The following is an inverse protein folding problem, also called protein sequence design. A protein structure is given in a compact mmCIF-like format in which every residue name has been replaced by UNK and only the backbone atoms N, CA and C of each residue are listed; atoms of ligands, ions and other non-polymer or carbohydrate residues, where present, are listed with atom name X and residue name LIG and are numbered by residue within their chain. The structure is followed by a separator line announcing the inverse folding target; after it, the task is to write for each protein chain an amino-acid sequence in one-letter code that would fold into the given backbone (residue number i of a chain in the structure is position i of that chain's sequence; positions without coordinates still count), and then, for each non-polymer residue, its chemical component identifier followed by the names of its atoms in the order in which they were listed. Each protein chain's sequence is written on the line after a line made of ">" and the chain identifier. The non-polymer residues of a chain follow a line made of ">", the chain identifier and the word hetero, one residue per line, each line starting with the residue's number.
data_IF_822074038651
#
_entry.id   IF_822074038651
#
_cell.length_a   1.000
_cell.length_b   1.000
_cell.length_c   1.000
_cell.angle_alpha   90.00
_cell.angle_beta   90.00
_cell.angle_gamma   90.00
#
_symmetry.space_group_name_H-M   'P 1'
#
loop_
_entity.id
_entity.type
_entity.pdbx_description
1 polymer ?
#
# COMPACT_ATOMS: atom_id res chain seq x y z
N UNK A 1 -32.61 -12.50 -41.03
CA UNK A 1 -31.03 -12.04 -40.71
C UNK A 1 -30.65 -11.84 -39.39
N UNK A 2 -29.86 -12.56 -38.11
CA UNK A 2 -29.65 -11.93 -36.57
C UNK A 2 -28.61 -10.59 -37.26
N UNK A 3 -28.50 -9.59 -37.17
CA UNK A 3 -27.66 -8.29 -37.05
C UNK A 3 -27.16 -8.86 -35.88
N UNK A 4 -26.20 -9.73 -36.16
CA UNK A 4 -24.84 -9.60 -34.94
C UNK A 4 -24.20 -7.86 -34.85
N UNK A 5 -24.94 -7.62 -33.70
CA UNK A 5 -24.34 -6.15 -33.41
C UNK A 5 -22.79 -6.67 -33.29
N UNK A 6 -22.24 -5.70 -34.23
CA UNK A 6 -20.89 -5.61 -33.95
C UNK A 6 -20.56 -4.86 -32.50
N UNK A 7 -19.59 -4.80 -31.85
CA UNK A 7 -19.35 -4.71 -30.25
C UNK A 7 -18.71 -3.49 -31.14
N UNK A 8 -18.71 -2.32 -30.11
CA UNK A 8 -17.82 -1.23 -30.34
C UNK A 8 -16.38 -1.58 -29.93
N UNK A 9 -15.79 -0.55 -30.77
CA UNK A 9 -14.12 -0.60 -30.24
C UNK A 9 -13.19 -0.28 -29.54
N UNK A 10 -12.96 -0.70 -28.41
CA UNK A 10 -12.04 0.21 -27.50
C UNK A 10 -10.72 -0.03 -27.26
N UNK A 11 -9.74 1.00 -26.93
CA UNK A 11 -8.12 0.49 -26.58
C UNK A 11 -8.51 0.63 -24.83
N UNK A 12 -8.17 -0.59 -24.51
CA UNK A 12 -7.54 -0.35 -23.11
C UNK A 12 -5.93 -0.37 -22.76
N UNK A 13 -5.29 0.85 -22.00
CA UNK A 13 -4.21 1.06 -21.95
C UNK A 13 -3.95 0.29 -20.58
N UNK A 14 -2.84 -0.89 -20.05
CA UNK A 14 -2.52 -0.89 -19.27
C UNK A 14 -0.85 -0.43 -18.63
N UNK A 15 -1.26 0.07 -17.80
CA UNK A 15 -0.04 0.18 -16.62
C UNK A 15 0.64 -0.28 -16.73
N UNK A 16 1.85 -0.26 -16.66
CA UNK A 16 2.69 -0.91 -15.95
C UNK A 16 4.36 -0.51 -15.20
N UNK A 17 4.61 -1.19 -14.25
CA UNK A 17 4.24 -1.96 -13.27
C UNK A 17 2.85 -1.81 -12.48
N UNK A 18 2.19 -2.87 -12.24
CA UNK A 18 0.96 -2.70 -11.63
C UNK A 18 0.58 -3.79 -10.44
N UNK A 19 0.07 -3.68 -9.65
CA UNK A 19 -0.35 -5.72 -8.71
C UNK A 19 0.60 -5.33 -7.97
N UNK A 20 0.75 -6.86 -7.49
CA UNK A 20 1.67 -6.74 -6.19
C UNK A 20 3.22 -6.58 -6.46
N UNK A 21 3.34 -6.08 -5.07
CA UNK A 21 4.99 -5.39 -4.84
C UNK A 21 5.48 -6.71 -4.15
N UNK A 22 6.84 -6.96 -4.19
CA UNK A 22 7.73 -7.64 -3.76
C UNK A 22 7.68 -7.81 -1.56
N UNK A 23 6.84 -6.33 -1.51
CA UNK A 23 6.96 -6.74 0.07
C UNK A 23 5.26 -7.09 0.37
N UNK A 24 4.03 -6.90 -0.17
CA UNK A 24 3.07 -7.77 -0.52
C UNK A 24 3.00 -9.54 -0.74
N UNK A 25 3.94 -9.69 -2.07
CA UNK A 25 4.28 -11.07 -2.20
C UNK A 25 4.67 -11.52 -1.18
N UNK A 26 5.90 -10.96 -0.54
CA UNK A 26 6.66 -11.60 0.91
C UNK A 26 5.73 -12.11 1.89
N UNK A 27 4.69 -10.78 2.19
CA UNK A 27 3.67 -10.87 3.18
C UNK A 27 2.87 -12.08 3.04
N UNK A 28 2.57 -12.00 2.25
CA UNK A 28 1.30 -13.42 1.61
C UNK A 28 1.99 -14.62 2.06
N UNK A 29 3.52 -14.72 0.98
CA UNK A 29 4.03 -16.50 1.20
C UNK A 29 4.56 -16.66 2.98
N UNK A 30 4.69 -15.54 3.67
CA UNK A 30 4.70 -15.82 5.33
C UNK A 30 3.43 -16.12 5.87
N UNK A 31 2.20 -15.71 5.48
CA UNK A 31 1.21 -16.43 6.18
C UNK A 31 1.29 -18.28 5.30
N UNK A 32 0.81 -18.40 4.08
CA UNK A 32 1.02 -19.76 3.62
C UNK A 32 2.29 -20.50 4.27
N UNK A 33 3.23 -19.99 4.32
CA UNK A 33 4.40 -20.77 5.12
C UNK A 33 4.16 -21.31 5.96
N UNK A 34 3.39 -20.57 7.44
CA UNK A 34 3.35 -20.44 8.39
C UNK A 34 2.20 -21.52 8.91
N UNK A 35 1.22 -21.45 7.78
CA UNK A 35 -0.24 -22.52 8.22
C UNK A 35 0.67 -24.04 7.82
N UNK A 36 1.70 -24.16 6.50
CA UNK A 36 2.40 -25.11 6.24
C UNK A 36 3.35 -25.88 7.51
N UNK A 37 3.61 -24.84 8.05
CA UNK A 37 4.68 -25.26 8.84
C UNK A 37 4.23 -25.74 10.18
N UNK A 38 2.70 -24.73 10.37
CA UNK A 38 2.55 -24.92 11.74
C UNK A 38 1.13 -25.76 12.21
N UNK A 39 0.37 -25.44 10.84
CA UNK A 39 -0.76 -25.92 11.05
C UNK A 39 -1.68 -24.92 10.65
N UNK A 40 -3.37 -25.04 10.20
CA UNK A 40 -3.89 -24.16 10.45
C UNK A 40 -4.91 -24.26 12.17
N UNK A 41 -5.35 -23.22 13.21
CA UNK A 41 -5.42 -21.73 12.33
C UNK A 41 -3.82 -21.22 12.88
N UNK A 42 -3.68 -20.20 11.77
CA UNK A 42 -2.28 -19.38 11.95
C UNK A 42 -3.44 -17.82 12.09
N UNK A 43 -2.89 -17.13 13.13
CA UNK A 43 -3.86 -15.60 13.65
C UNK A 43 -2.84 -15.00 12.62
N UNK A 44 -3.49 -14.03 12.23
CA UNK A 44 -3.08 -12.72 11.68
C UNK A 44 -3.36 -11.31 11.85
N UNK A 45 -2.65 -10.62 12.66
CA UNK A 45 -3.26 -9.25 13.70
C UNK A 45 -2.96 -8.60 12.49
N UNK A 46 -4.60 -7.83 12.13
CA UNK A 46 -4.99 -6.87 11.40
C UNK A 46 -4.82 -7.65 10.05
N UNK A 47 -5.42 -7.13 8.72
CA UNK A 47 -5.15 -7.05 7.15
C UNK A 47 -4.08 -7.29 6.96
N UNK A 48 -3.50 -8.31 6.29
CA UNK A 48 -1.86 -8.97 6.12
C UNK A 48 -1.66 -7.94 5.20
N UNK A 49 -2.64 -7.69 3.69
CA UNK A 49 -2.65 -6.64 3.11
C UNK A 49 -3.84 -5.73 3.23
N UNK A 50 -4.03 -4.90 2.62
CA UNK A 50 -5.32 -3.89 2.30
C UNK A 50 -5.71 -4.24 1.26
N UNK A 51 -6.52 -6.25 0.73
CA UNK A 51 -7.39 -6.58 -0.17
C UNK A 51 -8.17 -7.65 -0.24
N UNK A 52 -9.46 -7.64 -0.29
CA UNK A 52 -10.30 -8.49 0.59
C UNK A 52 -10.26 -9.77 -0.20
N UNK A 53 -10.03 -9.84 -1.62
CA UNK A 53 -9.93 -11.06 -1.97
C UNK A 53 -8.25 -11.96 -1.82
N UNK A 54 -7.58 -11.15 -1.21
CA UNK A 54 -6.06 -11.83 -0.47
C UNK A 54 -6.77 -12.25 0.59
N UNK A 55 -7.38 -12.14 1.40
CA UNK A 55 -7.34 -12.23 2.96
C UNK A 55 -8.42 -13.01 2.90
N UNK A 56 -9.72 -13.20 1.72
CA UNK A 56 -10.69 -14.08 1.82
C UNK A 56 -9.53 -15.77 1.33
N UNK A 57 -8.69 -15.50 0.84
CA UNK A 57 -7.77 -16.38 0.00
C UNK A 57 -7.01 -17.28 1.21
N UNK A 58 -6.58 -16.47 1.92
CA UNK A 58 -5.78 -16.45 3.53
C UNK A 58 -6.81 -17.18 4.47
N UNK A 59 -7.95 -16.42 4.55
CA UNK A 59 -9.03 -17.51 5.15
C UNK A 59 -9.28 -18.86 5.02
N UNK A 60 -9.70 -19.26 3.67
CA UNK A 60 -10.19 -20.49 2.91
C UNK A 60 -8.83 -21.49 3.01
N UNK A 61 -7.62 -20.89 3.34
CA UNK A 61 -6.30 -21.73 3.70
C UNK A 61 -5.90 -21.66 5.07
N UNK A 62 -6.75 -21.31 5.56
CA UNK A 62 -6.66 -21.93 7.23
C UNK A 62 -6.20 -20.36 8.45
N UNK A 63 -5.91 -19.36 7.58
CA UNK A 63 -5.67 -17.96 8.55
C UNK A 63 -6.92 -17.67 8.96
N UNK A 64 -6.27 -17.09 10.33
CA UNK A 64 -7.47 -16.73 11.21
C UNK A 64 -7.14 -14.95 11.44
N UNK A 65 -7.80 -13.93 10.93
CA UNK A 65 -7.62 -12.40 11.36
C UNK A 65 -7.92 -11.91 12.33
N UNK A 66 -7.29 -11.28 13.23
CA UNK A 66 -7.98 -10.40 14.34
C UNK A 66 -7.67 -8.92 14.50
N UNK A 67 -8.14 -8.33 15.38
CA UNK A 67 -7.84 -6.93 15.24
C UNK A 67 -6.67 -6.27 16.57
N UNK A 68 -6.70 -7.59 17.64
CA UNK A 68 -6.29 -7.40 19.19
C UNK A 68 -5.12 -8.97 19.16
N UNK A 69 -4.08 -8.71 20.12
CA UNK A 69 -3.07 -9.76 20.13
C UNK A 69 -4.13 -10.89 21.44
N UNK A 70 -4.69 -10.01 22.26
CA UNK A 70 -5.65 -10.96 22.73
C UNK A 70 -6.62 -11.83 22.40
N UNK A 71 -7.21 -11.87 21.51
CA UNK A 71 -7.61 -12.39 20.22
C UNK A 71 -7.64 -13.87 20.24
N UNK A 72 -5.79 -13.94 20.13
CA UNK A 72 -4.97 -15.11 19.78
C UNK A 72 -4.86 -16.01 20.72
N UNK A 73 -4.81 -17.33 20.73
CA UNK A 73 -4.15 -18.51 22.19
C UNK A 73 -2.83 -17.96 22.18
N UNK A 74 -2.26 -18.42 23.38
CA UNK A 74 -0.93 -17.92 23.44
C UNK A 74 -0.24 -19.17 22.63
N UNK A 75 -0.99 -20.82 22.59
CA UNK A 75 -0.26 -21.89 21.75
C UNK A 75 -0.34 -21.87 20.02
N UNK A 76 -0.55 -20.49 19.78
CA UNK A 76 -0.90 -20.30 17.99
C UNK A 76 0.12 -19.42 18.03
N UNK A 77 0.25 -19.56 16.92
CA UNK A 77 1.38 -18.47 16.11
C UNK A 77 0.86 -17.48 15.51
N UNK A 78 1.38 -16.25 15.76
CA UNK A 78 0.85 -15.12 14.98
C UNK A 78 1.57 -14.59 14.71
N UNK A 79 1.05 -13.48 13.15
CA UNK A 79 1.51 -12.99 12.11
C UNK A 79 0.94 -11.70 12.37
N UNK A 80 1.97 -10.72 11.93
CA UNK A 80 2.06 -8.92 12.17
C UNK A 80 2.36 -8.73 11.03
N UNK A 81 1.04 -8.01 10.39
CA UNK A 81 0.99 -7.79 8.92
C UNK A 81 1.95 -6.81 8.20
N UNK A 82 1.98 -6.88 7.16
CA UNK A 82 3.06 -5.89 6.07
C UNK A 82 3.04 -4.54 6.21
N UNK A 83 2.30 -3.79 7.37
CA UNK A 83 1.78 -2.45 7.41
C UNK A 83 3.21 -2.12 8.82
N UNK A 84 3.26 -2.60 9.25
CA UNK A 84 4.01 -2.67 10.56
C UNK A 84 3.34 -2.74 11.85
N UNK A 85 3.91 -3.13 13.11
CA UNK A 85 3.18 -2.97 14.35
C UNK A 85 4.05 -1.75 15.55
N UNK A 86 3.24 -1.32 16.21
CA UNK A 86 4.61 -0.59 17.89
C UNK A 86 4.88 -1.37 18.08
N UNK A 87 6.21 -0.98 18.64
CA UNK A 87 7.06 -2.08 19.43
C UNK A 87 6.20 -2.52 20.90
N UNK A 88 5.30 -1.95 21.29
CA UNK A 88 4.74 -2.88 22.45
C UNK A 88 3.71 -4.17 21.69
N UNK A 89 3.43 -4.08 20.62
CA UNK A 89 3.04 -5.85 19.85
C UNK A 89 3.93 -6.84 20.14
N UNK A 90 5.10 -6.69 19.73
CA UNK A 90 6.19 -7.23 19.89
C UNK A 90 6.50 -7.55 21.08
N UNK A 91 6.86 -7.21 21.99
CA UNK A 91 6.89 -7.19 23.36
C UNK A 91 6.01 -7.93 24.47
N UNK A 92 4.48 -7.23 24.21
CA UNK A 92 3.34 -8.56 24.36
C UNK A 92 3.34 -9.43 24.08
N UNK A 93 3.31 -9.88 22.79
CA UNK A 93 3.38 -11.28 22.38
C UNK A 93 4.77 -12.31 23.08
N UNK A 94 5.82 -11.62 23.10
CA UNK A 94 7.04 -11.98 24.06
C UNK A 94 7.07 -12.74 25.15
N UNK A 95 6.15 -11.63 26.04
CA UNK A 95 6.01 -11.47 27.30
C UNK A 95 4.85 -12.65 27.60
N UNK A 96 4.13 -13.06 26.56
CA UNK A 96 3.03 -14.35 26.46
C UNK A 96 3.64 -15.77 25.78
N UNK A 97 4.94 -15.43 25.63
CA UNK A 97 5.79 -16.44 24.95
C UNK A 97 5.01 -17.33 23.74
N UNK A 98 4.28 -16.24 23.33
CA UNK A 98 3.34 -16.81 21.84
C UNK A 98 4.83 -16.47 20.81
N UNK A 99 4.69 -17.38 19.90
CA UNK A 99 4.95 -17.79 18.76
C UNK A 99 4.78 -16.92 17.63
N UNK A 100 5.72 -15.99 17.28
CA UNK A 100 5.49 -14.80 16.46
C UNK A 100 5.89 -14.67 15.15
N UNK A 101 5.38 -14.08 13.68
CA UNK A 101 6.35 -13.66 12.72
C UNK A 101 6.14 -12.52 12.08
N UNK A 102 7.14 -11.26 11.61
CA UNK A 102 7.03 -10.35 11.95
C UNK A 102 7.11 -10.30 10.15
N UNK A 103 5.77 -9.80 9.54
CA UNK A 103 5.93 -9.98 8.02
C UNK A 103 5.84 -8.55 7.83
N UNK A 104 6.28 -7.37 8.42
CA UNK A 104 7.13 -5.85 8.25
C UNK A 104 7.45 -5.93 7.03
N UNK A 105 6.84 -5.19 5.85
CA UNK A 105 7.58 -4.75 5.10
C UNK A 105 8.87 -4.04 4.90
N UNK A 106 10.04 -4.71 4.50
CA UNK A 106 11.57 -3.99 4.60
C UNK A 106 11.77 -2.46 4.20
N UNK A 107 10.28 -2.22 3.55
CA UNK A 107 10.80 -0.92 3.56
C UNK A 107 10.06 0.07 4.24
N UNK A 108 8.94 -0.37 4.96
CA UNK A 108 8.29 -0.06 6.05
C UNK A 108 9.33 -0.08 7.91
N UNK A 109 9.88 -1.34 7.57
CA UNK A 109 11.22 -1.76 8.56
C UNK A 109 12.11 -0.61 8.88
N UNK A 110 12.48 0.18 7.42
CA UNK A 110 13.18 1.07 7.02
C UNK A 110 13.00 2.22 7.90
N UNK A 111 11.83 2.76 7.69
CA UNK A 111 11.22 4.00 8.22
C UNK A 111 11.50 3.73 9.71
N UNK A 112 10.90 2.81 10.27
CA UNK A 112 11.10 2.14 11.58
C UNK A 112 12.23 3.10 12.34
N UNK A 113 13.35 2.06 11.77
CA UNK A 113 14.59 1.96 12.03
C UNK A 113 15.14 3.57 12.09
N UNK A 114 14.46 4.73 11.16
CA UNK A 114 15.06 5.73 10.85
C UNK A 114 14.65 6.77 11.63
N UNK A 115 13.00 6.49 11.96
CA UNK A 115 12.41 7.04 13.31
C UNK A 115 13.23 7.01 14.74
N UNK A 116 13.91 5.71 15.36
CA UNK A 116 14.29 5.39 16.18
C UNK A 116 16.16 6.22 16.21
N UNK A 117 16.67 6.07 15.32
CA UNK A 117 18.00 6.37 14.84
C UNK A 117 18.18 8.17 14.67
N UNK A 118 16.62 8.71 14.32
CA UNK A 118 16.91 10.30 14.46
C UNK A 118 16.32 10.75 16.17
N UNK A 119 15.34 9.59 16.74
CA UNK A 119 15.27 9.70 18.01
C UNK A 119 16.50 10.13 19.02
N UNK A 120 17.46 8.94 18.78
CA UNK A 120 18.60 8.63 19.52
C UNK A 120 19.55 9.84 19.13
N UNK A 121 19.35 10.60 18.27
CA UNK A 121 20.28 11.58 18.20
C UNK A 121 19.69 13.20 18.51
N UNK A 122 18.32 12.65 19.24
CA UNK A 122 17.92 14.08 20.35
C UNK A 122 16.89 15.00 19.42
N UNK A 123 16.48 14.26 17.75
CA UNK A 123 15.60 14.96 17.49
C UNK A 123 14.39 14.54 17.25
N UNK A 124 13.27 15.45 17.21
CA UNK A 124 11.93 15.27 17.85
C UNK A 124 11.50 14.99 16.09
N UNK A 125 10.32 13.69 15.94
CA UNK A 125 10.17 13.64 14.96
C UNK A 125 9.17 13.94 14.35
N UNK A 126 8.96 14.14 13.16
CA UNK A 126 7.55 14.68 12.43
C UNK A 126 7.21 13.18 11.27
N UNK A 127 6.01 12.79 11.54
CA UNK A 127 5.87 11.87 10.34
C UNK A 127 4.81 12.28 9.39
N UNK A 128 4.86 12.56 8.51
CA UNK A 128 3.96 12.21 7.46
C UNK A 128 2.90 11.27 6.88
N UNK A 129 2.29 11.28 6.92
CA UNK A 129 1.22 9.98 6.78
C UNK A 129 -0.34 10.44 7.13
N UNK A 130 -1.32 9.28 7.12
CA UNK A 130 -2.69 8.88 7.20
C UNK A 130 -3.34 9.09 8.33
N UNK A 131 -3.52 9.73 9.92
CA UNK A 131 -4.19 9.61 11.05
C UNK A 131 -4.45 8.26 10.48
N UNK A 132 -4.80 7.36 11.85
CA UNK A 132 -5.34 6.23 11.80
C UNK A 132 -4.79 4.84 10.55
N UNK A 133 -3.86 5.03 9.84
CA UNK A 133 -3.22 4.34 8.78
C UNK A 133 -2.29 3.43 9.76
N UNK A 134 -2.50 1.72 9.70
CA UNK A 134 -2.10 0.73 10.60
C UNK A 134 -0.31 0.79 10.16
N UNK A 135 0.24 1.95 9.39
CA UNK A 135 1.63 2.08 9.09
C UNK A 135 1.87 3.25 9.25
N UNK A 136 1.48 4.06 9.72
CA UNK A 136 1.49 5.52 10.37
C UNK A 136 1.24 4.73 12.13
N UNK A 137 0.50 4.00 12.64
CA UNK A 137 0.04 3.76 14.02
C UNK A 137 1.72 2.83 14.20
N UNK A 138 1.57 1.75 13.38
CA UNK A 138 2.78 1.22 13.27
C UNK A 138 4.53 1.77 13.62
N UNK A 139 4.56 2.43 12.99
CA UNK A 139 5.88 3.73 12.86
C UNK A 139 6.00 4.58 13.86
N UNK A 140 4.88 5.41 14.29
CA UNK A 140 4.91 6.48 15.50
C UNK A 140 5.17 5.51 16.58
N UNK A 141 4.31 3.67 17.07
CA UNK A 141 4.12 3.41 17.78
C UNK A 141 5.96 3.09 18.39
N UNK A 142 7.22 3.28 17.39
CA UNK A 142 8.22 2.82 17.52
C UNK A 142 8.84 3.75 18.88
N UNK A 143 8.21 5.18 19.07
CA UNK A 143 8.57 6.09 19.85
C UNK A 143 8.14 6.04 21.22
N UNK A 144 8.38 6.79 22.25
CA UNK A 144 7.39 6.88 23.21
C UNK A 144 6.14 8.36 22.82
N UNK A 145 5.17 7.73 23.27
CA UNK A 145 4.18 8.78 22.88
C UNK A 145 3.94 10.31 23.26
N UNK A 146 3.47 11.10 21.94
CA UNK A 146 4.59 12.73 22.00
C UNK A 146 5.74 12.52 21.16
N UNK A 147 6.29 11.45 20.90
CA UNK A 147 7.72 11.65 20.12
C UNK A 147 8.02 11.93 18.98
N UNK A 148 6.36 11.36 18.16
CA UNK A 148 6.50 12.06 16.64
C UNK A 148 4.99 12.53 16.71
N UNK A 149 4.73 13.50 15.72
CA UNK A 149 4.09 14.32 15.24
C UNK A 149 3.59 14.50 13.92
N UNK A 150 2.56 14.01 13.97
CA UNK A 150 1.57 13.80 12.47
C UNK A 150 1.24 14.65 11.69
N UNK A 151 1.49 14.79 10.66
CA UNK A 151 1.19 15.83 9.75
C UNK A 151 0.26 15.14 8.02
N UNK A 152 -0.64 15.65 7.50
CA UNK A 152 -1.57 15.08 6.29
C UNK A 152 -1.54 16.30 5.67
N UNK A 153 -1.10 17.35 6.07
CA UNK A 153 -1.50 17.98 4.40
C UNK A 153 -0.26 19.68 5.26
N UNK A 154 -0.06 20.59 4.40
CA UNK A 154 0.63 21.65 4.12
C UNK A 154 0.49 22.99 5.73
N UNK A 155 -1.21 22.52 5.72
CA UNK A 155 -1.45 23.58 6.82
C UNK A 155 -1.64 22.92 8.33
N UNK A 156 -1.43 21.57 8.28
CA UNK A 156 -0.67 21.11 9.46
C UNK A 156 0.44 21.73 9.96
N UNK A 157 1.14 21.91 9.10
CA UNK A 157 2.82 22.18 9.08
C UNK A 157 2.46 23.34 10.11
N UNK A 158 1.67 24.39 9.73
CA UNK A 158 1.18 25.95 10.43
C UNK A 158 1.29 25.76 11.95
N UNK A 159 0.01 24.78 12.33
CA UNK A 159 -0.27 24.55 13.75
C UNK A 159 0.85 23.57 14.64
N UNK A 160 1.91 23.16 13.80
CA UNK A 160 2.72 22.36 14.75
C UNK A 160 3.24 22.83 15.65
N UNK A 161 3.18 22.02 17.32
CA UNK A 161 3.95 22.36 18.27
C UNK A 161 4.98 21.59 18.63
N UNK A 162 6.13 22.34 18.36
CA UNK A 162 7.70 21.04 18.34
C UNK A 162 8.01 21.90 19.85
N UNK A 163 8.99 21.04 19.97
CA UNK A 163 9.84 21.25 21.49
C UNK A 163 11.22 22.42 21.24
N UNK A 164 11.80 21.76 19.91
CA UNK A 164 12.82 22.68 19.85
C UNK A 164 12.92 23.12 17.91
N UNK A 165 12.55 23.73 17.70
CA UNK A 165 12.41 23.91 15.51
C UNK A 165 14.06 23.78 15.49
N UNK A 166 14.75 23.89 15.91
CA UNK A 166 16.43 23.30 15.12
C UNK A 166 16.49 22.04 15.78
N UNK A 167 15.84 20.73 15.97
CA UNK A 167 16.20 19.80 16.53
C UNK A 167 14.72 18.69 15.81
N UNK A 168 14.51 18.59 14.66
CA UNK A 168 13.43 18.49 14.12
C UNK A 168 14.16 17.25 13.05
N UNK A 169 13.30 16.26 12.74
CA UNK A 169 13.55 15.19 11.58
C UNK A 169 12.22 15.18 10.83
N UNK A 170 12.09 14.27 9.81
CA UNK A 170 10.44 13.88 9.38
C UNK A 170 11.28 12.95 8.86
N UNK A 171 9.84 12.00 8.57
CA UNK A 171 9.72 10.81 8.05
C UNK A 171 8.71 10.79 7.51
N UNK A 172 8.49 9.52 6.16
CA UNK A 172 6.70 9.50 5.54
C UNK A 172 6.19 8.43 5.10
N UNK A 173 4.88 8.34 5.78
CA UNK A 173 4.53 7.07 5.09
C UNK A 173 5.08 6.44 3.76
N UNK A 174 4.84 5.07 3.51
CA UNK A 174 5.34 4.48 2.12
C UNK A 174 4.42 4.78 0.72
N UNK A 175 3.16 5.34 1.01
CA UNK A 175 2.16 5.03 0.45
C UNK A 175 1.36 6.14 -0.03
N UNK A 176 2.28 7.54 0.15
CA UNK A 176 1.66 8.58 -0.06
C UNK A 176 1.74 8.86 -1.32
N UNK A 177 0.34 10.06 -1.69
CA UNK A 177 1.39 10.46 -3.42
C UNK A 177 2.42 11.38 -3.21
N UNK A 178 3.50 11.20 -4.06
CA UNK A 178 4.82 11.98 -4.74
C UNK A 178 4.74 13.32 -4.33
N UNK A 179 3.62 13.86 -5.04
CA UNK A 179 3.41 15.33 -5.30
C UNK A 179 3.12 16.23 -4.16
N UNK A 180 1.99 15.80 -3.30
CA UNK A 180 1.55 15.79 -2.47
C UNK A 180 2.60 15.87 -1.10
N UNK A 181 3.41 14.98 -1.57
CA UNK A 181 4.27 15.06 -0.09
C UNK A 181 5.41 15.64 -0.22
N UNK A 182 5.94 16.32 -1.44
CA UNK A 182 6.52 17.46 -1.79
C UNK A 182 6.32 19.09 -0.98
N UNK A 183 4.93 18.95 -1.58
CA UNK A 183 4.31 20.07 -0.57
C UNK A 183 4.58 20.32 0.57
N UNK A 184 4.32 19.49 0.98
CA UNK A 184 4.33 19.40 2.72
C UNK A 184 5.83 19.42 3.33
N UNK A 185 7.02 18.57 2.83
CA UNK A 185 8.18 18.57 2.95
C UNK A 185 8.46 20.37 2.85
N UNK A 186 8.05 21.02 1.69
CA UNK A 186 8.58 22.12 1.41
C UNK A 186 7.89 23.43 2.40
N UNK A 187 6.94 23.32 2.88
CA UNK A 187 6.29 23.44 4.22
C UNK A 187 6.62 23.12 5.24
N UNK A 188 7.51 21.97 5.90
CA UNK A 188 8.31 21.84 6.65
C UNK A 188 9.57 22.32 6.78
N UNK A 189 9.80 22.51 5.31
CA UNK A 189 11.43 23.21 5.16
C UNK A 189 11.55 24.53 5.48
N UNK A 190 10.63 25.56 4.60
CA UNK A 190 10.41 26.61 5.23
C UNK A 190 10.04 27.41 6.91
N UNK A 191 9.30 26.23 7.09
CA UNK A 191 9.06 26.98 8.72
C UNK A 191 10.00 26.39 9.73
N UNK A 192 10.84 25.32 9.42
CA UNK A 192 11.45 25.01 9.97
C UNK A 192 12.93 24.38 9.19
N UNK A 193 14.11 25.40 8.69
CA UNK A 193 14.94 25.32 7.74
C UNK A 193 16.47 24.09 8.20
N UNK A 194 16.03 23.79 9.27
CA UNK A 194 17.41 22.73 9.50
C UNK A 194 16.82 21.27 10.14
N UNK A 195 15.10 21.04 9.59
CA UNK A 195 15.04 20.11 9.77
C UNK A 195 15.48 18.70 8.90
N UNK A 196 15.70 17.77 9.37
CA UNK A 196 16.65 16.93 8.75
C UNK A 196 15.51 15.82 7.66
N UNK A 197 15.72 15.55 6.52
CA UNK A 197 14.63 14.58 6.12
C UNK A 197 15.20 13.09 6.33
N UNK A 198 14.75 12.13 5.67
CA UNK A 198 15.28 10.98 5.87
C UNK A 198 16.39 10.59 5.01
N UNK A 199 17.29 9.75 5.30
CA UNK A 199 18.53 10.08 4.04
C UNK A 199 17.99 9.28 2.48
N UNK A 200 17.35 8.04 2.46
CA UNK A 200 16.70 7.92 1.30
C UNK A 200 15.06 8.16 1.56
N UNK A 201 14.19 8.54 0.34
CA UNK A 201 13.13 8.82 0.29
C UNK A 201 12.38 7.14 0.90
N UNK A 202 11.11 7.84 1.78
CA UNK A 202 10.64 6.80 2.48
C UNK A 202 9.49 6.09 1.21
N UNK A 203 8.46 7.27 0.45
CA UNK A 203 7.62 6.69 -0.22
C UNK A 203 8.42 5.65 -1.18
N UNK A 204 7.86 4.23 -1.17
CA UNK A 204 8.92 2.97 -1.73
C UNK A 204 8.25 3.11 -3.28
N UNK A 205 9.75 2.38 -3.61
CA UNK A 205 9.85 2.21 -5.38
C UNK A 205 8.30 1.64 -6.12
N UNK A 206 7.33 0.65 -5.22
CA UNK A 206 6.42 0.33 -5.68
C UNK A 206 5.01 1.56 -5.65
N UNK A 207 5.66 2.38 -4.76
CA UNK A 207 3.97 3.78 -4.96
C UNK A 207 5.06 4.86 -6.15
N UNK A 208 5.90 4.75 -6.06
CA UNK A 208 7.15 5.66 -6.81
C UNK A 208 6.21 5.17 -8.33
N UNK A 209 6.78 3.95 -8.83
CA UNK A 209 6.40 3.35 -10.27
C UNK A 209 4.89 3.29 -10.57
N UNK A 210 4.05 2.80 -10.03
CA UNK A 210 2.62 2.78 -10.14
C UNK A 210 2.00 4.16 -10.50
N UNK A 211 2.84 4.98 -9.44
CA UNK A 211 2.24 6.53 -10.02
C UNK A 211 2.74 6.90 -10.99
N UNK A 212 3.92 6.89 -11.92
CA UNK A 212 4.81 7.44 -12.57
C UNK A 212 3.64 6.49 -13.95
N UNK A 213 3.14 5.41 -13.63
CA UNK A 213 2.85 4.22 -14.53
C UNK A 213 1.71 5.06 -14.90
N UNK A 214 0.50 5.15 -13.74
CA UNK A 214 -0.80 6.14 -13.82
C UNK A 214 -0.39 7.58 -15.05
N UNK A 215 0.45 8.34 -14.59
CA UNK A 215 0.72 9.87 -15.28
C UNK A 215 0.96 9.21 -16.89
N UNK A 216 1.78 8.56 -17.17
CA UNK A 216 1.97 8.15 -18.54
C UNK A 216 1.15 7.94 -19.44
N UNK A 217 -0.38 7.44 -18.76
CA UNK A 217 -1.63 7.09 -20.18
C UNK A 217 -2.32 8.01 -19.51
N UNK A 218 -2.40 9.18 -18.77
CA UNK A 218 -3.72 9.67 -17.79
C UNK A 218 -3.81 10.60 -19.39
N UNK A 219 -2.59 11.14 -20.48
CA UNK A 219 -3.28 11.79 -21.37
C UNK A 219 -3.61 11.22 -22.58
N UNK A 220 -3.60 9.97 -22.64
CA UNK A 220 -4.11 8.90 -23.73
C UNK A 220 -5.35 8.32 -23.42
N UNK A 221 -6.31 8.50 -22.40
CA UNK A 221 -7.30 7.71 -21.57
C UNK A 221 -8.64 8.96 -21.19
N UNK A 222 -9.66 8.32 -21.55
CA UNK A 222 -11.18 8.92 -21.22
C UNK A 222 -11.56 8.89 -20.17
N UNK A 223 -10.75 7.91 -19.57
CA UNK A 223 -11.40 7.21 -18.07
C UNK A 223 -10.21 5.76 -17.36
N UNK A 224 -10.30 5.92 -16.36
CA UNK A 224 -9.02 5.40 -15.38
C UNK A 224 -10.23 4.63 -14.46
N UNK A 225 -9.55 3.07 -14.49
CA UNK A 225 -10.13 1.97 -13.90
C UNK A 225 -8.61 1.38 -12.73
N UNK A 226 -8.84 1.88 -11.43
CA UNK A 226 -8.32 1.90 -10.44
C UNK A 226 -8.74 0.30 -10.02
N UNK A 227 -7.60 -1.04 -10.16
CA UNK A 227 -8.08 -2.34 -9.24
C UNK A 227 -7.34 -2.09 -7.94
N UNK A 228 -8.23 -2.23 -6.62
CA UNK A 228 -7.64 -2.05 -5.26
C UNK A 228 -8.87 -1.84 -4.22
N UNK A 229 -8.89 -1.89 -2.88
CA UNK A 229 -9.54 -1.66 -1.83
C UNK A 229 -9.47 -0.26 -1.48
N UNK A 230 -10.81 -0.32 -1.25
CA UNK A 230 -10.86 1.37 -0.45
C UNK A 230 -10.25 1.55 0.48
N UNK A 231 -9.64 0.86 1.36
CA UNK A 231 -8.72 0.67 2.98
C UNK A 231 -7.05 0.44 1.99
N UNK A 232 -7.21 0.73 0.62
CA UNK A 232 -5.50 0.40 0.34
C UNK A 232 -5.17 2.11 0.00
N UNK A 233 -4.10 2.95 0.81
CA UNK A 233 -3.81 4.04 0.58
C UNK A 233 -3.23 4.23 -1.18
N UNK A 234 -2.70 3.38 -1.02
CA UNK A 234 -2.10 3.08 -2.65
C UNK A 234 -2.58 3.13 -3.87
N UNK A 235 -3.86 2.49 -3.24
CA UNK A 235 -4.97 2.45 -4.61
C UNK A 235 -5.68 3.48 -5.05
N UNK A 236 -6.12 4.17 -3.67
CA UNK A 236 -6.58 5.41 -3.53
C UNK A 236 -5.97 6.68 -4.72
N UNK A 237 -4.52 6.71 -3.76
CA UNK A 237 -3.42 7.67 -4.62
C UNK A 237 -3.35 7.65 -6.03
N UNK A 238 -3.19 6.13 -6.36
CA UNK A 238 -3.28 6.01 -7.85
C UNK A 238 -4.80 6.87 -8.65
N UNK A 239 -5.77 6.35 -8.03
CA UNK A 239 -7.16 7.21 -8.82
C UNK A 239 -6.75 8.81 -8.57
N UNK A 240 -6.34 9.40 -7.29
CA UNK A 240 -5.95 10.72 -7.25
C UNK A 240 -5.30 11.13 -8.52
N UNK A 241 -4.09 10.87 -8.26
CA UNK A 241 -2.99 11.08 -9.69
C UNK A 241 -3.81 10.86 -10.90
N UNK A 242 -4.33 9.83 -11.00
CA UNK A 242 -5.18 10.13 -12.46
C UNK A 242 -5.70 11.14 -12.74
N UNK A 243 -7.05 12.04 -11.56
CA UNK A 243 -7.66 12.72 -12.11
C UNK A 243 -6.87 14.11 -11.70
N UNK A 244 -5.83 14.44 -10.75
CA UNK A 244 -4.64 15.27 -11.11
C UNK A 244 -3.89 15.80 -11.98
N UNK A 245 -3.70 14.46 -13.17
CA UNK A 245 -3.29 14.36 -14.18
C UNK A 245 -4.00 14.50 -15.54
N UNK A 246 -5.41 14.36 -15.27
CA UNK A 246 -6.57 14.96 -16.26
C UNK A 246 -7.32 14.17 -16.76
N UNK A 247 -6.96 12.71 -16.01
CA UNK A 247 -8.36 12.00 -16.38
C UNK A 247 -9.48 12.47 -15.90
N UNK A 248 -10.50 12.53 -16.80
CA UNK A 248 -11.83 13.04 -16.43
C UNK A 248 -12.82 12.45 -16.13
N UNK A 249 -12.41 10.97 -15.50
CA UNK A 249 -13.24 9.98 -14.84
C UNK A 249 -12.23 9.20 -14.59
N UNK A 250 -11.81 8.81 -13.08
CA UNK A 250 -11.11 7.90 -12.34
C UNK A 250 -12.07 7.19 -11.16
N UNK A 251 -11.92 5.73 -11.19
CA UNK A 251 -12.39 5.10 -10.03
C UNK A 251 -12.03 3.98 -9.90
N UNK A 252 -12.24 3.72 -8.54
CA UNK A 252 -11.49 2.73 -7.88
C UNK A 252 -12.23 1.20 -7.83
N UNK A 253 -12.10 0.30 -8.00
CA UNK A 253 -12.68 -0.88 -8.31
C UNK A 253 -12.34 -2.00 -7.67
N UNK A 254 -12.96 -3.47 -6.62
CA UNK A 254 -12.59 -4.04 -6.23
C UNK A 254 -11.89 -5.31 -7.11
N UNK A 255 -13.41 -5.36 -7.91
CA UNK A 255 -13.83 -6.32 -9.18
C UNK A 255 -14.27 -5.72 -10.08
N UNK A 256 -14.77 -6.76 -11.45
CA UNK A 256 -15.03 -6.45 -12.63
C UNK A 256 -16.80 -5.66 -12.39
N UNK A 257 -17.56 -6.67 -11.19
CA UNK A 257 -18.81 -6.30 -10.83
C UNK A 257 -19.09 -4.52 -10.12
N UNK A 258 -18.32 -4.14 -9.75
CA UNK A 258 -18.03 -2.63 -9.11
C UNK A 258 -17.90 -1.83 -10.29
N UNK A 259 -17.65 -2.15 -11.50
CA UNK A 259 -17.82 -0.96 -12.61
C UNK A 259 -19.09 -0.52 -13.12
N UNK A 260 -18.49 0.82 -13.03
CA UNK A 260 -19.94 2.05 -13.47
C UNK A 260 -19.96 1.51 -14.93
N UNK A 261 -21.08 0.98 -15.98
CA UNK A 261 -20.86 1.00 -17.14
C UNK A 261 -21.34 2.42 -17.63
N UNK A 262 -22.09 2.84 -16.64
CA UNK A 262 -22.97 4.08 -17.14
C UNK A 262 -21.94 5.00 -17.76
N UNK A 263 -21.69 5.48 -16.04
CA UNK A 263 -20.06 6.73 -16.63
C UNK A 263 -18.86 6.57 -17.67
N UNK A 264 -19.01 4.51 -18.08
CA UNK A 264 -18.31 4.74 -19.33
C UNK A 264 -19.06 4.59 -20.68
N UNK A 265 -20.03 5.32 -20.77
CA UNK A 265 -20.64 4.97 -21.86
C UNK A 265 -20.08 6.25 -22.85
N UNK A 266 -19.88 6.21 -23.90
CA UNK A 266 -19.41 6.82 -25.22
C UNK A 266 -17.57 6.88 -25.29
N UNK A 267 -17.17 6.20 -24.18
CA UNK A 267 -15.60 6.19 -23.91
C UNK A 267 -14.72 5.25 -24.56
N UNK A 268 -13.76 5.72 -25.47
CA UNK A 268 -13.58 4.97 -26.77
C UNK A 268 -11.54 3.99 -26.08
N UNK A 269 -11.39 5.08 -24.89
CA UNK A 269 -10.25 4.69 -24.25
C UNK A 269 -10.17 4.25 -22.70
N UNK A 270 -9.90 3.72 -22.08
CA UNK A 270 -9.94 3.03 -20.67
C UNK A 270 -8.44 2.85 -20.23
N UNK A 271 -7.78 3.41 -19.54
CA UNK A 271 -6.78 2.61 -18.33
C UNK A 271 -6.89 2.19 -17.84
N UNK A 272 -5.96 0.93 -17.24
CA UNK A 272 -6.23 0.16 -16.31
C UNK A 272 -4.93 -0.19 -15.35
N UNK A 273 -4.68 0.24 -14.37
CA UNK A 273 -3.60 -0.17 -12.92
C UNK A 273 -4.39 -1.24 -11.82
N UNK A 274 -3.90 -0.95 -11.25
CA UNK A 274 -3.87 -2.04 -10.40
C UNK A 274 -2.60 -1.76 -9.13
N UNK A 275 -3.41 -1.29 -7.45
CA UNK A 275 -2.68 -0.80 -6.40
C UNK A 275 -1.49 -2.31 -5.89
N UNK A 276 -0.62 -1.84 -5.04
CA UNK A 276 0.30 -2.65 -5.13
C UNK A 276 -0.37 -3.83 -3.88
N UNK A 277 -1.32 -4.03 -3.94
CA UNK A 277 -2.08 -5.25 -3.01
C UNK A 277 -3.41 -6.10 -3.75
N UNK A 278 -3.68 -5.41 -5.04
CA UNK A 278 -4.31 -6.55 -6.00
C UNK A 278 -3.39 -7.48 -6.51
N UNK A 279 -4.04 -8.41 -6.56
CA UNK A 279 -3.78 -9.62 -7.54
C UNK A 279 -4.05 -9.28 -9.13
N UNK A 280 -3.10 -9.70 -9.90
CA UNK A 280 -3.22 -9.61 -11.71
C UNK A 280 -4.78 -10.31 -12.02
N UNK A 281 -5.01 -11.26 -11.27
CA UNK A 281 -6.46 -12.15 -11.60
C UNK A 281 -7.51 -11.26 -11.59
N UNK A 282 -7.57 -10.28 -10.71
CA UNK A 282 -8.39 -9.20 -10.93
C UNK A 282 -8.47 -8.26 -12.06
N UNK A 283 -6.98 -7.94 -12.27
CA UNK A 283 -6.94 -7.26 -13.71
C UNK A 283 -7.52 -8.17 -14.91
N UNK A 284 -7.07 -9.08 -15.23
CA UNK A 284 -7.67 -10.37 -15.92
C UNK A 284 -9.15 -10.02 -15.99
N UNK A 285 -9.74 -9.95 -14.62
CA UNK A 285 -11.07 -10.36 -14.47
C UNK A 285 -11.72 -9.14 -15.54
N UNK A 286 -11.43 -7.75 -14.71
CA UNK A 286 -11.87 -6.41 -15.37
C UNK A 286 -11.79 -6.33 -16.87
N UNK A 287 -10.52 -7.03 -17.39
CA UNK A 287 -10.09 -6.84 -19.07
C UNK A 287 -11.24 -7.72 -19.57
N UNK A 288 -11.58 -9.06 -18.89
CA UNK A 288 -12.57 -9.99 -19.91
C UNK A 288 -13.99 -9.53 -19.39
N UNK A 289 -14.68 -8.79 -18.64
CA UNK A 289 -15.50 -7.38 -18.66
C UNK A 289 -16.13 -6.61 -19.69
N UNK A 290 -14.67 -6.11 -19.95
CA UNK A 290 -14.74 -5.24 -21.18
C UNK A 290 -15.00 -5.88 -22.43
N UNK A 291 -13.38 -7.03 -22.47
CA UNK A 291 -14.43 -8.32 -23.80
C UNK A 291 -15.76 -8.48 -23.82
N UNK A 292 -16.06 -8.64 -22.95
CA UNK A 292 -17.54 -9.53 -22.82
C UNK A 292 -18.56 -8.33 -24.03
N UNK A 293 -18.22 -6.75 -23.94
CA UNK A 293 -19.07 -5.80 -24.51
C UNK A 293 -18.55 -5.20 -25.23
N UNK A 294 -17.12 -5.59 -25.63
CA UNK A 294 -16.67 -4.25 -26.51
C UNK A 294 -15.56 -5.20 -27.60
N UNK A 295 -15.19 -4.95 -28.82
CA UNK A 295 -13.98 -5.32 -29.70
C UNK A 295 -13.13 -4.40 -29.04
N UNK A 296 -11.89 -5.22 -28.18
CA UNK A 296 -10.99 -4.67 -27.26
C UNK A 296 -9.44 -4.98 -27.92
N UNK A 297 -8.93 -3.84 -27.87
CA UNK A 297 -7.11 -3.69 -28.10
C UNK A 297 -6.78 -3.44 -26.53
N UNK A 298 -5.65 -4.46 -26.38
CA UNK A 298 -4.71 -3.88 -25.16
C UNK A 298 -3.44 -3.39 -25.41
N UNK A 299 -3.33 -1.96 -24.76
CA UNK A 299 -1.74 -1.52 -25.03
C UNK A 299 -1.31 -1.37 -23.95
N UNK A 300 0.23 -2.10 -23.52
CA UNK A 300 0.81 -2.00 -22.55
C UNK A 300 1.48 -0.90 -22.65
N UNK A 301 1.81 -0.14 -21.66
CA UNK A 301 2.31 1.04 -21.46
C UNK A 301 3.28 0.47 -19.98
N UNK A 302 4.57 0.62 -20.53
CA UNK A 302 5.37 0.03 -19.47
C UNK A 302 6.42 1.56 -19.27
N UNK A 303 6.57 1.80 -17.87
CA UNK A 303 7.14 3.03 -17.44
C UNK A 303 9.08 2.18 -16.70
N UNK A 304 9.01 1.19 -15.96
CA UNK A 304 9.43 0.39 -14.98
C UNK A 304 9.59 -0.80 -15.33
N UNK A 305 10.87 -1.53 -14.65
CA UNK A 305 10.84 -2.87 -14.27
C UNK A 305 11.32 -3.32 -13.01
N UNK A 306 10.35 -3.70 -12.16
CA UNK A 306 10.81 -4.44 -10.86
C UNK A 306 10.97 -5.71 -10.53
N UNK A 307 12.59 -5.92 -10.52
CA UNK A 307 13.14 -7.38 -10.15
C UNK A 307 13.73 -6.98 -8.43
N UNK A 308 12.53 -6.67 -7.35
CA UNK A 308 12.76 -6.53 -6.14
C UNK A 308 12.28 -8.00 -5.68
N UNK A 309 13.14 -8.86 -4.85
CA UNK A 309 12.79 -9.69 -4.34
C UNK A 309 12.95 -9.55 -2.66
N UNK A 310 11.75 -9.78 -1.92
CA UNK A 310 12.45 -9.70 -0.09
C UNK A 310 12.57 -11.26 0.01
N UNK A 311 13.15 -11.71 0.91
CA UNK A 311 13.25 -12.62 1.84
C UNK A 311 12.33 -12.67 2.95
N UNK A 312 11.78 -14.08 3.06
CA UNK A 312 11.10 -14.44 4.71
C UNK A 312 11.83 -15.03 5.67
N UNK A 313 11.29 -14.67 6.63
CA UNK A 313 11.62 -14.68 7.73
C UNK A 313 12.30 -15.76 8.01
N UNK A 314 14.03 -15.97 8.30
CA UNK A 314 14.63 -17.58 8.39
C UNK A 314 13.73 -18.51 9.15
N UNK A 315 12.81 -18.06 10.25
CA UNK A 315 12.02 -18.98 11.11
C UNK A 315 11.09 -20.08 9.83
N UNK A 316 11.02 -19.37 8.94
CA UNK A 316 9.91 -19.97 7.94
C UNK A 316 10.69 -20.17 6.75
N UNK A 317 11.73 -20.50 6.66
CA UNK A 317 12.68 -21.16 5.38
C UNK A 317 13.29 -22.94 5.66
N UNK A 318 12.99 -23.54 4.53
CA UNK A 318 13.03 -24.98 4.57
C UNK A 318 14.95 -24.67 5.06
N UNK A 319 15.11 -25.73 5.69
CA UNK A 319 16.58 -25.93 5.95
C UNK A 319 16.98 -26.26 4.60
N UNK A 320 18.20 -25.53 4.04
CA UNK A 320 18.88 -26.13 2.90
C UNK A 320 19.77 -27.28 3.06
#
# INVERSE_FOLDING_TARGET
>A
MMHTLTKPDLTLYLAAPRGFCAGVDRAIKIVELAIEKWGAPVYVRHEIVHNKFVVDSLRDKGAVFVEELDECPDDRPVIFSAHGVPKAIPAEAAKREMVYVDATCPLVSKVHIEAERHSEAGLQMVMIGHAGHPETIGTMGQLPDGEVLLVETPADVADLSVRDPNKLAFITQTTLSVDDTIDIIDALRTRFPTIVGPHKEDICYATTNRQAAVKAISSKIDGLLVIGAPNSSNSKRLVEVGSANGCAYAQLVQRATDIDWRALTGISSIGITAGASAPEVLVNEVIDAFRARFDVTVELVETAQENIEFKVPRVLRVPA
#
